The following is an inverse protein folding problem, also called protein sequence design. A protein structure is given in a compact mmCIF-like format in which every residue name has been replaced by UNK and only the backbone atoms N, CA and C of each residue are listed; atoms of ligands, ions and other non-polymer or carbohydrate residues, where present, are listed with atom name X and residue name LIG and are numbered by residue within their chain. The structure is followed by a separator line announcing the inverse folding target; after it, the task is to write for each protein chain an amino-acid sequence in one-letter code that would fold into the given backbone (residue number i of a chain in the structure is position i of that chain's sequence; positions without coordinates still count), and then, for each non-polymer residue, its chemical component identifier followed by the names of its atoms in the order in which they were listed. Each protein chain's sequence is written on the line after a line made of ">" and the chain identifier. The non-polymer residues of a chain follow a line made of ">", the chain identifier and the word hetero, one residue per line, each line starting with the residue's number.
data_IF_782700331579
#
_entry.id   IF_782700331579
#
_cell.length_a   1.000
_cell.length_b   1.000
_cell.length_c   1.000
_cell.angle_alpha   90.00
_cell.angle_beta   90.00
_cell.angle_gamma   90.00
#
_symmetry.space_group_name_H-M   'P 1'
#
loop_
_entity.id
_entity.type
_entity.pdbx_description
1 polymer ?
#
# COMPACT_ATOMS: atom_id res chain seq x y z
N UNK A 1 -13.98 20.67 -6.93
CA UNK A 1 -13.77 21.54 -6.45
C UNK A 1 -13.15 21.88 -4.91
N UNK A 2 -11.88 22.68 -4.55
CA UNK A 2 -11.55 22.34 -2.67
C UNK A 2 -11.93 23.69 -2.60
N UNK A 3 -12.50 23.60 -1.22
CA UNK A 3 -12.57 24.72 -0.60
C UNK A 3 -11.59 24.83 0.36
N UNK A 4 -10.59 24.93 0.74
CA UNK A 4 -9.72 25.25 1.64
C UNK A 4 -9.82 26.13 3.10
N UNK A 5 -10.68 26.94 2.36
CA UNK A 5 -11.52 28.04 3.73
C UNK A 5 -11.98 26.86 4.79
N UNK A 6 -12.85 26.05 4.24
CA UNK A 6 -13.82 25.48 5.03
C UNK A 6 -13.21 24.02 5.22
N UNK A 7 -12.35 23.92 4.88
CA UNK A 7 -11.80 22.45 5.01
C UNK A 7 -12.70 21.29 4.12
N UNK A 8 -13.29 21.93 3.24
CA UNK A 8 -14.57 20.99 1.90
C UNK A 8 -14.17 20.54 0.75
N UNK A 9 -14.42 19.83 0.11
CA UNK A 9 -14.44 19.51 -1.45
C UNK A 9 -15.72 18.87 -1.69
N UNK A 10 -16.23 19.48 -3.20
CA UNK A 10 -17.52 19.13 -3.92
C UNK A 10 -16.99 18.59 -5.63
N UNK A 11 -17.82 18.05 -6.11
CA UNK A 11 -17.85 17.87 -7.46
C UNK A 11 -18.63 18.82 -8.04
N UNK A 12 -18.05 19.29 -9.44
CA UNK A 12 -19.01 20.46 -9.90
C UNK A 12 -20.02 20.25 -10.22
N UNK A 13 -20.71 18.91 -10.91
CA UNK A 13 -21.91 18.99 -10.99
C UNK A 13 -22.53 18.51 -9.61
N UNK A 14 -22.34 18.64 -8.26
CA UNK A 14 -23.45 18.76 -7.13
C UNK A 14 -22.82 19.58 -5.95
N UNK A 15 -23.00 20.98 -6.63
CA UNK A 15 -22.11 21.70 -5.37
C UNK A 15 -22.77 21.88 -4.16
N UNK A 16 -23.80 21.10 -3.99
CA UNK A 16 -24.84 21.25 -2.75
C UNK A 16 -24.24 20.01 -1.58
N UNK A 17 -23.56 19.06 -2.73
CA UNK A 17 -23.01 18.03 -1.93
C UNK A 17 -21.69 18.37 -1.56
N UNK A 18 -21.19 18.28 -0.33
CA UNK A 18 -19.75 19.08 0.09
C UNK A 18 -19.34 17.88 1.17
N UNK A 19 -18.02 17.31 1.17
CA UNK A 19 -17.63 16.40 1.97
C UNK A 19 -16.51 17.13 2.65
N UNK A 20 -16.73 17.25 3.97
CA UNK A 20 -15.23 17.62 4.99
C UNK A 20 -13.85 16.69 4.48
N UNK A 21 -12.73 17.52 4.50
CA UNK A 21 -11.97 16.84 4.51
C UNK A 21 -11.64 15.58 5.88
N UNK A 22 -11.29 15.06 5.64
CA UNK A 22 -10.96 14.14 6.99
C UNK A 22 -10.05 14.43 7.81
N UNK A 23 -10.81 14.88 9.11
CA UNK A 23 -9.66 15.15 10.00
C UNK A 23 -8.47 14.61 10.30
N UNK A 24 -7.05 15.56 10.71
CA UNK A 24 -5.95 14.77 10.70
C UNK A 24 -6.19 13.95 12.42
N UNK A 25 -6.56 12.76 12.40
CA UNK A 25 -7.01 11.68 13.36
C UNK A 25 -5.09 12.06 14.20
N UNK A 26 -5.31 12.86 15.45
CA UNK A 26 -3.75 12.96 15.89
C UNK A 26 -3.22 11.65 16.21
N UNK A 27 -1.97 11.65 15.64
CA UNK A 27 -0.83 11.11 15.79
C UNK A 27 -0.45 10.49 17.27
N UNK A 28 -1.61 9.88 17.79
CA UNK A 28 -1.45 8.91 19.05
C UNK A 28 -2.47 7.68 18.45
N UNK A 29 -3.24 6.92 17.26
CA UNK A 29 -3.26 5.80 16.98
C UNK A 29 -1.65 5.71 16.26
N UNK A 30 -1.03 5.12 17.47
CA UNK A 30 0.08 3.71 17.59
C UNK A 30 -1.02 2.63 17.18
N UNK A 31 -1.58 2.85 15.58
CA UNK A 31 -2.18 1.52 15.50
C UNK A 31 -1.33 0.59 15.69
N UNK A 32 -0.86 -0.63 17.14
CA UNK A 32 -0.10 -1.08 16.83
C UNK A 32 -0.44 -1.99 15.58
N UNK A 33 0.59 -2.58 14.89
CA UNK A 33 1.02 -3.49 13.66
C UNK A 33 0.74 -4.60 14.57
N UNK A 34 -0.56 -4.74 15.21
CA UNK A 34 -0.97 -5.99 15.44
C UNK A 34 -1.36 -6.60 14.68
N UNK A 35 -1.45 -7.64 14.21
CA UNK A 35 -1.78 -8.40 13.16
C UNK A 35 -3.37 -7.79 13.28
N UNK A 36 -3.86 -7.41 11.90
CA UNK A 36 -4.94 -7.19 11.77
C UNK A 36 -5.38 -7.44 10.64
N UNK A 37 -5.98 -8.98 11.19
CA UNK A 37 -5.89 -9.86 10.83
C UNK A 37 -6.17 -9.68 8.80
N UNK A 38 -5.54 -10.04 8.06
CA UNK A 38 -5.47 -9.62 6.57
C UNK A 38 -6.57 -10.22 5.76
N UNK A 39 -7.03 -11.27 6.56
CA UNK A 39 -8.34 -12.02 5.84
C UNK A 39 -9.64 -12.10 6.39
N UNK A 40 -9.85 -11.24 7.14
CA UNK A 40 -11.29 -10.70 7.40
C UNK A 40 -12.24 -10.26 6.53
N UNK A 41 -12.81 -11.01 5.27
CA UNK A 41 -13.40 -10.66 4.26
C UNK A 41 -14.82 -10.42 4.80
N UNK A 42 -14.90 -9.51 5.88
CA UNK A 42 -16.44 -9.00 6.50
C UNK A 42 -16.12 -7.51 6.53
N UNK A 43 -17.35 -7.51 5.76
CA UNK A 43 -18.01 -5.42 4.99
C UNK A 43 -17.97 -5.32 6.51
N UNK A 44 -17.05 -3.65 6.35
CA UNK A 44 -17.31 -2.53 7.59
C UNK A 44 -18.86 -2.56 7.30
N UNK A 45 -19.41 -1.76 8.60
CA UNK A 45 -20.77 -1.57 8.94
C UNK A 45 -21.59 -0.95 7.66
N UNK A 46 -20.70 0.23 7.54
CA UNK A 46 -21.10 1.38 6.21
C UNK A 46 -21.03 0.91 5.13
N UNK A 47 -20.30 -0.50 4.91
CA UNK A 47 -20.32 -1.02 3.82
C UNK A 47 -21.79 -1.83 3.19
N UNK A 48 -21.73 -2.20 2.28
CA UNK A 48 -23.46 -2.37 2.20
C UNK A 48 -24.64 -2.12 2.78
N UNK A 49 -24.58 -1.10 3.44
CA UNK A 49 -26.35 -0.50 3.74
C UNK A 49 -27.44 -0.75 3.42
N UNK A 50 -27.06 -0.87 1.44
CA UNK A 50 -28.22 -0.92 0.31
C UNK A 50 -28.66 -2.06 0.02
N UNK A 51 -27.79 -3.13 0.79
CA UNK A 51 -28.09 -4.77 0.39
C UNK A 51 -28.58 -5.38 1.70
N UNK A 52 -29.50 -6.11 1.00
CA UNK A 52 -30.13 -6.85 1.70
C UNK A 52 -29.36 -8.13 2.47
N UNK A 53 -29.89 -8.78 3.96
CA UNK A 53 -28.98 -9.58 5.09
C UNK A 53 -28.57 -10.68 3.60
N UNK A 54 -29.57 -11.15 2.49
CA UNK A 54 -28.90 -12.47 1.94
C UNK A 54 -27.94 -12.09 0.59
N UNK A 55 -27.45 -10.84 0.14
CA UNK A 55 -27.10 -10.43 -0.73
C UNK A 55 -25.70 -10.13 -0.36
N UNK A 56 -25.79 -9.36 1.21
CA UNK A 56 -24.59 -9.46 1.95
C UNK A 56 -23.86 -10.67 1.84
N UNK A 57 -24.27 -11.95 2.76
CA UNK A 57 -23.63 -13.37 3.09
C UNK A 57 -23.37 -14.03 1.10
N UNK A 58 -23.80 -13.15 0.33
CA UNK A 58 -23.46 -14.18 -1.19
C UNK A 58 -21.95 -13.43 -1.32
N UNK A 59 -22.38 -11.72 -1.13
CA UNK A 59 -20.88 -11.08 -1.44
C UNK A 59 -20.10 -11.76 -0.32
N UNK A 60 -20.15 -11.84 0.88
CA UNK A 60 -18.71 -12.30 1.90
C UNK A 60 -18.02 -13.70 1.50
N UNK A 61 -19.49 -14.50 0.83
CA UNK A 61 -19.03 -15.60 0.05
C UNK A 61 -18.24 -15.41 -1.16
N UNK A 62 -18.62 -14.53 -1.89
CA UNK A 62 -17.55 -14.64 -3.10
C UNK A 62 -16.44 -13.48 -2.40
N UNK A 63 -16.40 -12.81 -1.54
CA UNK A 63 -14.96 -12.16 -1.51
C UNK A 63 -14.04 -13.29 -0.80
N UNK A 64 -14.73 -14.16 0.20
CA UNK A 64 -14.19 -15.46 0.74
C UNK A 64 -13.55 -16.40 -0.33
N UNK A 65 -14.19 -16.90 -1.00
CA UNK A 65 -14.04 -17.66 -2.03
C UNK A 65 -12.77 -17.07 -2.99
N UNK A 66 -12.50 -15.43 -3.22
CA UNK A 66 -11.34 -15.11 -4.07
C UNK A 66 -10.45 -14.75 -2.98
N UNK A 67 -10.24 -14.85 -1.70
CA UNK A 67 -8.90 -14.40 -0.54
C UNK A 67 -7.74 -14.07 -1.38
N UNK A 68 -6.91 -15.00 -2.25
CA UNK A 68 -6.20 -15.33 -2.69
C UNK A 68 -6.08 -14.06 -3.41
N UNK A 69 -6.61 -12.92 -4.29
CA UNK A 69 -7.00 -12.42 -5.36
C UNK A 69 -6.68 -11.09 -4.28
N UNK A 70 -7.24 -10.77 -3.37
CA UNK A 70 -7.44 -9.65 -2.13
C UNK A 70 -6.25 -9.72 -1.02
N UNK A 71 -5.39 -10.70 -0.89
CA UNK A 71 -4.14 -11.38 -0.06
C UNK A 71 -2.60 -10.25 -0.89
N UNK A 72 -2.39 -8.81 -0.01
CA UNK A 72 -1.49 -8.27 -0.26
C UNK A 72 -0.29 -9.08 -0.34
N UNK A 73 0.78 -9.12 -1.20
CA UNK A 73 2.11 -10.00 -1.73
C UNK A 73 1.75 -11.23 -2.19
N UNK A 74 0.96 -11.38 -3.52
CA UNK A 74 1.52 -12.43 -4.18
C UNK A 74 2.61 -12.77 -4.91
N UNK A 75 2.89 -14.19 -5.33
CA UNK A 75 4.12 -14.12 -6.44
C UNK A 75 4.16 -13.52 -7.59
N UNK A 76 5.37 -12.96 -8.19
CA UNK A 76 5.75 -12.24 -8.72
C UNK A 76 5.44 -13.14 -10.47
N UNK A 77 5.22 -12.24 -10.83
CA UNK A 77 4.30 -12.99 -12.00
C UNK A 77 5.46 -13.65 -13.29
N UNK A 78 4.91 -14.58 -13.58
CA UNK A 78 6.32 -15.44 -14.22
C UNK A 78 6.15 -14.89 -15.69
N UNK A 79 5.13 -14.36 -16.29
CA UNK A 79 4.70 -13.71 -17.26
C UNK A 79 6.42 -12.88 -18.52
N UNK A 80 6.64 -12.53 -17.52
CA UNK A 80 7.83 -11.43 -18.48
C UNK A 80 9.13 -11.15 -17.47
N UNK A 81 10.11 -11.19 -18.56
CA UNK A 81 11.43 -10.11 -17.39
C UNK A 81 11.38 -9.04 -17.88
N UNK A 82 11.49 -8.07 -17.17
CA UNK A 82 11.53 -6.47 -17.81
C UNK A 82 13.54 -6.44 -17.54
N UNK A 83 13.65 -5.50 -18.82
CA UNK A 83 14.90 -5.21 -19.39
C UNK A 83 15.07 -3.68 -19.45
N UNK A 84 15.74 -3.23 -19.27
CA UNK A 84 16.21 -1.44 -19.33
C UNK A 84 17.19 -1.14 -20.20
N UNK A 85 16.93 -0.56 -21.56
CA UNK A 85 17.74 0.05 -22.21
C UNK A 85 18.15 1.29 -21.78
N UNK A 86 19.73 0.66 -21.41
CA UNK A 86 20.51 2.07 -21.07
C UNK A 86 21.16 2.50 -22.56
N UNK A 87 20.98 2.17 -23.54
CA UNK A 87 21.74 3.01 -24.66
C UNK A 87 23.65 2.19 -24.30
N UNK A 88 24.24 3.14 -25.14
CA UNK A 88 25.57 3.31 -25.00
C UNK A 88 26.22 3.59 -23.28
N UNK A 89 25.38 3.96 -22.56
CA UNK A 89 25.76 4.55 -21.28
C UNK A 89 26.52 4.21 -20.83
N UNK A 90 27.64 4.76 -19.98
CA UNK A 90 28.89 3.48 -19.09
C UNK A 90 27.76 3.52 -17.69
N UNK A 91 28.54 2.63 -16.70
CA UNK A 91 28.12 2.52 -15.39
C UNK A 91 28.73 3.73 -14.73
N UNK A 92 28.02 4.12 -13.79
CA UNK A 92 28.26 5.42 -12.95
C UNK A 92 28.08 4.91 -11.41
N UNK A 93 29.36 4.51 -10.93
CA UNK A 93 28.96 4.29 -9.47
C UNK A 93 29.92 5.63 -8.79
N UNK A 94 28.94 5.93 -7.83
CA UNK A 94 28.78 6.88 -6.57
C UNK A 94 28.87 6.61 -5.33
N UNK A 95 29.75 6.99 -4.53
CA UNK A 95 30.04 6.46 -3.05
C UNK A 95 28.78 6.54 -2.35
N UNK A 96 28.47 5.68 -1.30
CA UNK A 96 27.15 5.69 -0.54
C UNK A 96 26.82 6.98 0.42
N UNK A 97 26.13 7.24 0.73
CA UNK A 97 25.67 8.41 1.94
C UNK A 97 26.01 8.19 3.05
N UNK A 98 26.41 9.38 3.55
CA UNK A 98 26.68 9.14 5.25
C UNK A 98 25.16 8.82 5.98
N UNK A 99 24.74 7.80 6.59
CA UNK A 99 23.81 7.41 7.54
C UNK A 99 24.10 7.84 8.66
N UNK A 100 23.18 8.39 9.65
CA UNK A 100 22.96 8.34 11.20
C UNK A 100 22.76 7.27 11.72
N UNK A 101 23.53 6.53 12.95
CA UNK A 101 23.43 5.14 13.35
C UNK A 101 21.68 5.01 13.51
N UNK A 102 20.96 5.38 14.15
CA UNK A 102 19.31 5.17 14.27
C UNK A 102 19.41 5.01 12.55
N UNK A 103 19.14 5.99 11.97
CA UNK A 103 18.96 5.47 10.23
C UNK A 103 19.30 4.12 9.89
N UNK A 104 20.42 3.45 9.93
CA UNK A 104 21.34 2.76 9.69
C UNK A 104 20.77 1.82 10.32
N UNK A 105 20.20 1.64 11.82
CA UNK A 105 19.82 0.15 12.00
C UNK A 105 18.25 0.10 11.84
N UNK A 106 17.44 1.42 11.35
CA UNK A 106 15.99 1.02 10.73
C UNK A 106 15.87 0.29 9.36
N UNK A 107 17.73 0.49 8.30
CA UNK A 107 17.22 0.27 7.04
C UNK A 107 18.33 -0.97 7.10
N UNK A 108 18.99 -1.18 8.14
CA UNK A 108 19.12 -3.24 8.50
C UNK A 108 17.87 -3.98 8.44
N UNK A 109 16.77 -3.15 9.41
CA UNK A 109 15.83 -4.10 9.41
C UNK A 109 14.80 -4.14 8.36
N UNK A 110 15.33 -3.02 7.70
CA UNK A 110 14.00 -3.18 6.44
C UNK A 110 15.06 -4.22 4.90
N UNK A 111 16.34 -3.81 4.68
CA UNK A 111 17.31 -4.48 4.59
C UNK A 111 16.84 -6.34 4.56
N UNK A 112 16.59 -6.52 5.69
CA UNK A 112 16.52 -8.26 5.95
C UNK A 112 15.04 -8.84 5.64
N UNK A 113 14.14 -7.66 5.78
CA UNK A 113 12.86 -7.76 5.53
C UNK A 113 12.55 -8.69 3.61
N UNK A 114 13.41 -7.28 3.09
CA UNK A 114 13.45 -7.49 2.02
C UNK A 114 13.71 -8.59 0.97
N UNK A 115 15.35 -8.88 1.77
CA UNK A 115 16.22 -10.10 1.13
C UNK A 115 15.01 -11.64 1.70
N UNK A 116 14.31 -11.35 2.76
CA UNK A 116 13.77 -12.90 3.46
C UNK A 116 12.45 -12.38 2.15
N UNK A 117 12.08 -11.32 1.59
CA UNK A 117 10.75 -11.33 0.84
C UNK A 117 11.31 -11.74 -0.91
N UNK A 118 12.53 -11.86 -1.12
CA UNK A 118 13.27 -12.19 -2.55
C UNK A 118 12.94 -10.95 -3.70
N UNK A 119 12.52 -9.70 -2.81
CA UNK A 119 12.53 -8.48 -3.55
C UNK A 119 13.99 -8.01 -4.10
N UNK A 120 15.10 -7.79 -3.52
CA UNK A 120 16.32 -8.06 -3.44
C UNK A 120 17.71 -9.20 -3.41
N UNK A 121 18.52 -8.78 -4.09
CA UNK A 121 19.84 -10.01 -3.89
C UNK A 121 20.93 -9.14 -3.53
N UNK A 122 22.29 -10.04 -3.14
CA UNK A 122 23.64 -9.69 -3.33
C UNK A 122 24.09 -9.65 -4.64
N UNK A 123 24.65 -8.28 -4.89
CA UNK A 123 25.11 -8.41 -6.49
C UNK A 123 26.58 -7.39 -6.54
N UNK A 124 27.27 -7.81 -7.45
CA UNK A 124 28.43 -7.42 -7.26
C UNK A 124 28.30 -6.14 -8.69
N UNK A 125 27.90 -5.43 -8.45
CA UNK A 125 27.77 -4.17 -9.76
C UNK A 125 29.27 -4.02 -10.51
N UNK A 126 29.01 -2.95 -11.37
CA UNK A 126 30.18 -2.40 -11.71
C UNK A 126 30.85 -1.15 -10.77
N UNK A 127 31.97 -0.98 -10.66
CA UNK A 127 32.41 0.31 -9.40
C UNK A 127 33.55 1.47 -10.39
#
# INVERSE_FOLDING_TARGET
>A
MLDLKNQQWFFNDMPRNKFAFAEHVNDQFQHPVGNLDANLCTLRKEKGRRLDPKQKNELVAVLKKYVSVSEQGGEPTPYIEHSINAGDSPPVSVPPYRLSPMTKELLKKELVKLLEENIIEECESPT
#
